data_IF_486142422908
#
_entry.id   IF_486142422908
#
_cell.length_a   1.000
_cell.length_b   1.000
_cell.length_c   1.000
_cell.angle_alpha   90.00
_cell.angle_beta   90.00
_cell.angle_gamma   90.00
#
_symmetry.space_group_name_H-M   'P 1'
#
loop_
_entity.id
_entity.type
_entity.pdbx_description
1 polymer ?
#
# COMPACT_ATOMS: atom_id res chain seq x y z
N UNK A 1 -9.46 -46.66 0.41
CA UNK A 1 -8.71 -45.92 -0.05
C UNK A 1 -9.84 -44.90 -1.09
N UNK A 2 -10.14 -43.54 -0.96
CA UNK A 2 -11.09 -42.94 -1.00
C UNK A 2 -10.53 -41.79 -1.66
N UNK A 3 -11.63 -41.51 -2.99
CA UNK A 3 -11.16 -40.60 -3.76
C UNK A 3 -10.62 -39.40 -3.49
N UNK A 4 -9.69 -38.61 -4.28
CA UNK A 4 -9.09 -37.31 -4.02
C UNK A 4 -9.80 -36.66 -5.31
N UNK A 5 -10.91 -35.61 -4.88
CA UNK A 5 -11.61 -35.08 -5.65
C UNK A 5 -10.70 -34.21 -5.52
N UNK A 6 -9.99 -33.45 -6.76
CA UNK A 6 -9.22 -31.90 -7.01
C UNK A 6 -10.35 -31.21 -7.48
N UNK A 7 -10.78 -30.22 -6.14
CA UNK A 7 -10.84 -29.45 -6.79
C UNK A 7 -10.54 -28.37 -7.72
N UNK A 8 -10.23 -28.25 -8.65
CA UNK A 8 -9.65 -27.24 -9.56
C UNK A 8 -10.51 -26.06 -9.44
N UNK A 9 -9.21 -25.22 -8.55
CA UNK A 9 -9.32 -23.84 -8.38
C UNK A 9 -9.22 -22.85 -9.68
N UNK A 10 -9.94 -23.01 -10.52
CA UNK A 10 -9.88 -22.09 -11.15
C UNK A 10 -9.60 -20.37 -10.97
N UNK A 11 -8.41 -20.01 -10.84
CA UNK A 11 -8.55 -18.72 -11.02
C UNK A 11 -9.30 -17.85 -12.15
N UNK A 12 -10.37 -17.75 -12.39
CA UNK A 12 -10.79 -17.10 -13.69
C UNK A 12 -10.89 -15.78 -13.46
N UNK A 13 -10.46 -15.10 -14.39
CA UNK A 13 -10.51 -13.98 -15.11
C UNK A 13 -10.58 -12.80 -14.23
N UNK A 14 -9.03 -12.33 -14.11
CA UNK A 14 -8.93 -10.57 -14.42
C UNK A 14 -9.13 -10.12 -15.77
N UNK A 15 -10.29 -8.92 -15.24
CA UNK A 15 -11.00 -8.17 -16.55
C UNK A 15 -9.44 -7.26 -17.20
N UNK A 16 -8.83 -7.22 -17.91
CA UNK A 16 -7.89 -6.61 -18.43
C UNK A 16 -7.92 -5.25 -18.66
N UNK A 17 -9.56 -4.99 -18.78
CA UNK A 17 -9.81 -3.66 -18.72
C UNK A 17 -10.12 -2.76 -16.99
N UNK A 18 -10.05 -3.55 -15.84
CA UNK A 18 -10.69 -3.11 -14.73
C UNK A 18 -9.14 -2.89 -13.87
N UNK A 19 -8.75 -1.48 -13.68
CA UNK A 19 -7.72 -1.45 -12.77
C UNK A 19 -8.06 -2.15 -11.48
N UNK A 20 -6.99 -2.68 -11.13
CA UNK A 20 -6.50 -4.00 -10.00
C UNK A 20 -7.39 -4.01 -8.59
N UNK A 21 -8.12 -4.94 -8.57
CA UNK A 21 -8.77 -4.44 -7.19
C UNK A 21 -8.09 -6.01 -6.74
N UNK A 22 -7.66 -5.89 -5.28
CA UNK A 22 -6.43 -6.60 -4.41
C UNK A 22 -8.00 -7.32 -3.77
N UNK A 23 -7.79 -8.68 -4.08
CA UNK A 23 -8.56 -9.56 -3.09
C UNK A 23 -7.31 -10.64 -2.42
N UNK A 24 -7.74 -10.28 -1.10
CA UNK A 24 -6.72 -11.36 -0.17
C UNK A 24 -7.74 -11.74 0.55
N UNK A 25 -7.49 -13.42 0.36
CA UNK A 25 -8.20 -14.44 1.46
C UNK A 25 -6.98 -14.86 2.60
N UNK A 26 -6.89 -14.51 3.22
CA UNK A 26 -5.90 -15.21 4.30
C UNK A 26 -6.89 -16.10 5.53
N UNK A 27 -7.05 -17.07 6.23
CA UNK A 27 -7.55 -17.72 6.87
C UNK A 27 -7.43 -18.89 6.96
N UNK A 28 -6.85 -19.38 7.82
CA UNK A 28 -6.84 -21.20 8.44
C UNK A 28 -7.92 -21.17 9.08
N UNK A 29 -9.67 -21.63 8.72
CA UNK A 29 -10.53 -21.52 9.29
C UNK A 29 -12.04 -21.97 8.41
N UNK A 30 -12.73 -22.75 8.83
CA UNK A 30 -14.03 -23.82 8.14
C UNK A 30 -14.97 -22.25 8.06
N UNK A 31 -14.48 -20.94 8.14
CA UNK A 31 -15.68 -20.07 8.11
C UNK A 31 -15.16 -19.27 6.78
N UNK A 32 -16.74 -19.40 6.39
CA UNK A 32 -16.58 -18.65 5.02
C UNK A 32 -15.83 -17.07 5.13
N UNK A 33 -14.93 -16.67 5.04
CA UNK A 33 -14.63 -15.36 5.21
C UNK A 33 -15.16 -14.16 3.96
N UNK A 34 -15.71 -13.42 4.35
CA UNK A 34 -16.66 -12.08 2.94
C UNK A 34 -15.35 -11.47 2.60
N UNK A 35 -14.91 -11.77 1.26
CA UNK A 35 -14.02 -10.73 0.88
C UNK A 35 -14.47 -9.61 0.35
N UNK A 36 -14.24 -8.69 0.79
CA UNK A 36 -14.01 -7.27 0.23
C UNK A 36 -13.71 -6.84 -0.53
N UNK A 37 -13.91 -6.56 -2.24
CA UNK A 37 -12.95 -5.90 -3.06
C UNK A 37 -12.78 -4.91 -3.14
N UNK A 38 -11.66 -4.10 -3.22
CA UNK A 38 -11.03 -2.72 -2.45
C UNK A 38 -10.36 -2.18 -3.74
N UNK A 39 -10.96 -1.20 -4.32
CA UNK A 39 -9.83 -0.57 -5.32
C UNK A 39 -8.53 -0.02 -4.53
N UNK A 40 -7.34 -0.08 -5.46
CA UNK A 40 -6.10 0.49 -5.42
C UNK A 40 -6.39 1.78 -4.42
N UNK A 41 -7.10 2.52 -5.04
CA UNK A 41 -7.08 3.71 -4.39
C UNK A 41 -7.89 4.18 -2.77
N UNK A 42 -9.01 3.33 -2.60
CA UNK A 42 -9.10 2.66 -1.35
C UNK A 42 -8.13 2.56 -0.38
N UNK A 43 -7.63 1.52 -0.71
CA UNK A 43 -6.29 0.46 0.03
C UNK A 43 -5.71 1.62 0.38
N UNK A 44 -4.44 2.67 -0.41
CA UNK A 44 -4.22 3.51 -0.27
C UNK A 44 -4.49 4.43 0.58
N UNK A 45 -5.97 5.10 0.66
CA UNK A 45 -6.67 5.55 1.62
C UNK A 45 -6.93 5.03 3.01
N UNK A 46 -6.99 4.03 2.78
CA UNK A 46 -6.86 3.45 4.46
C UNK A 46 -5.16 2.98 4.70
N UNK A 47 -4.74 2.90 4.26
CA UNK A 47 -3.07 2.53 4.85
C UNK A 47 -2.40 4.02 5.38
N UNK A 48 -3.10 4.83 4.71
CA UNK A 48 -1.87 6.01 4.69
C UNK A 48 -0.97 6.76 3.70
N UNK A 49 -0.87 5.15 3.16
CA UNK A 49 0.89 5.74 2.28
C UNK A 49 0.66 6.91 1.66
N UNK A 50 0.00 7.37 1.03
CA UNK A 50 -0.59 8.86 0.13
C UNK A 50 0.31 9.72 1.10
N UNK A 51 -0.24 9.61 2.18
CA UNK A 51 0.06 10.96 4.20
C UNK A 51 1.76 10.34 3.73
N UNK A 52 1.72 9.23 3.96
CA UNK A 52 3.23 8.94 4.24
C UNK A 52 4.49 9.31 3.74
N UNK A 53 3.90 8.71 2.26
CA UNK A 53 4.78 9.06 0.98
C UNK A 53 4.91 10.34 0.68
N UNK A 54 4.42 11.41 0.84
CA UNK A 54 4.64 13.07 0.75
C UNK A 54 5.30 13.53 1.87
N UNK A 55 5.57 13.03 2.86
CA UNK A 55 6.16 13.46 4.00
C UNK A 55 7.72 12.54 3.72
N UNK A 56 7.49 11.75 3.10
CA UNK A 56 9.13 10.83 2.63
C UNK A 56 9.53 11.68 2.10
N UNK A 57 8.90 12.50 0.86
CA UNK A 57 9.42 13.04 -0.04
C UNK A 57 9.88 14.73 0.65
N UNK A 58 9.19 15.04 1.55
CA UNK A 58 9.70 16.46 1.44
C UNK A 58 10.77 16.18 2.46
N UNK A 59 10.94 15.18 3.71
CA UNK A 59 12.10 14.94 4.36
C UNK A 59 13.14 14.55 3.14
N UNK A 60 13.05 13.84 2.08
CA UNK A 60 14.61 13.44 1.19
C UNK A 60 14.53 14.95 0.65
N UNK A 61 13.42 15.91 0.26
CA UNK A 61 14.04 17.35 0.10
C UNK A 61 14.59 18.06 0.73
N UNK A 62 14.24 17.96 1.73
CA UNK A 62 14.71 19.00 3.39
C UNK A 62 16.33 18.56 3.35
N UNK A 63 16.48 17.00 3.13
CA UNK A 63 18.24 16.49 3.53
C UNK A 63 18.44 16.71 2.15
N UNK A 64 20.09 17.35 2.20
CA UNK A 64 20.80 17.57 1.38
C UNK A 64 21.64 16.05 0.83
N UNK A 65 20.88 14.78 1.11
CA UNK A 65 21.10 13.19 1.02
C UNK A 65 20.20 12.96 -0.10
N UNK A 66 19.20 13.64 -0.91
CA UNK A 66 18.06 13.42 -1.30
C UNK A 66 18.70 12.48 -2.89
N UNK A 67 19.79 13.03 -2.83
CA UNK A 67 20.73 12.15 -4.59
C UNK A 67 21.17 10.38 -3.84
N UNK A 68 21.70 10.85 -2.83
CA UNK A 68 22.49 10.01 -2.22
C UNK A 68 20.86 8.16 -2.29
N UNK A 69 20.02 9.11 -1.55
CA UNK A 69 18.52 7.81 -1.57
C UNK A 69 17.95 7.17 -2.66
N UNK A 70 17.90 8.74 -3.89
CA UNK A 70 17.30 8.35 -5.11
C UNK A 70 18.10 7.32 -6.45
N UNK A 71 19.55 7.20 -6.02
CA UNK A 71 20.04 6.59 -7.01
C UNK A 71 20.68 5.42 -6.61
N UNK A 72 20.21 4.41 -5.54
CA UNK A 72 20.60 3.30 -5.14
C UNK A 72 19.92 2.51 -6.04
N UNK A 73 20.95 1.78 -6.67
CA UNK A 73 20.51 0.71 -7.94
C UNK A 73 20.23 -0.29 -7.26
N UNK A 74 19.23 -1.15 -7.86
CA UNK A 74 18.79 -2.74 -7.59
C UNK A 74 19.76 -3.56 -6.84
N UNK A 75 19.34 -4.41 -5.67
CA UNK A 75 20.41 -5.01 -5.54
C UNK A 75 20.19 -6.80 -6.07
N UNK A 76 18.80 -6.69 -7.04
CA UNK A 76 18.85 -7.63 -7.97
C UNK A 76 18.79 -7.68 -8.90
N UNK A 77 20.18 -8.26 -9.27
CA UNK A 77 20.85 -8.45 -10.68
C UNK A 77 21.38 -9.94 -10.69
N UNK A 78 21.60 -10.05 -11.87
CA UNK A 78 22.28 -11.36 -12.17
C UNK A 78 23.99 -10.95 -12.44
N UNK A 79 24.68 -9.61 -12.72
CA UNK A 79 25.66 -9.26 -13.22
C UNK A 79 26.34 -9.00 -12.12
N UNK A 80 27.54 -9.67 -11.61
CA UNK A 80 28.35 -9.47 -9.91
C UNK A 80 28.58 -8.06 -10.80
N UNK A 81 29.36 -6.93 -11.39
CA UNK A 81 29.53 -5.93 -11.37
C UNK A 81 28.65 -4.63 -11.20
N UNK A 82 27.51 -5.22 -11.37
CA UNK A 82 26.49 -4.30 -10.92
C UNK A 82 26.39 -5.12 -9.57
N UNK A 83 26.47 -5.47 -9.33
CA UNK A 83 25.73 -5.98 -7.15
C UNK A 83 27.19 -5.39 -6.99
N UNK A 84 28.77 -5.27 -6.68
CA UNK A 84 29.67 -4.52 -6.43
C UNK A 84 29.61 -3.13 -6.47
N UNK A 85 28.81 -2.87 -7.52
CA UNK A 85 28.80 -1.42 -7.44
C UNK A 85 27.61 -0.89 -6.88
N UNK A 86 26.88 -1.57 -6.71
CA UNK A 86 25.72 -1.49 -5.84
C UNK A 86 26.13 -1.54 -4.06
N UNK A 87 26.80 -2.15 -4.08
CA UNK A 87 27.37 -2.94 -2.51
C UNK A 87 28.34 -1.49 -2.51
N UNK A 88 29.23 -1.23 -2.99
CA UNK A 88 29.64 -0.05 -2.55
C UNK A 88 29.34 1.14 -2.14
N UNK A 89 27.98 1.58 -3.48
CA UNK A 89 27.28 2.68 -3.36
C UNK A 89 26.57 2.60 -1.76
N UNK A 90 26.57 1.46 -1.07
CA UNK A 90 25.73 1.60 -0.26
C UNK A 90 26.37 1.61 0.94
N UNK A 91 27.58 1.18 1.00
CA UNK A 91 28.50 0.93 2.14
C UNK A 91 29.35 2.97 2.00
N UNK A 92 29.51 3.51 0.92
CA UNK A 92 29.68 4.41 0.80
C UNK A 92 28.87 5.78 1.46
N UNK A 93 26.97 5.52 1.51
CA UNK A 93 26.75 6.15 1.77
C UNK A 93 25.61 5.30 3.34
N UNK A 94 26.63 5.36 3.56
CA UNK A 94 25.99 4.24 4.87
C UNK A 94 25.09 4.60 6.29
N UNK A 95 25.87 6.02 6.35
CA UNK A 95 25.48 6.67 7.46
C UNK A 95 24.59 7.52 7.48
N UNK A 96 24.35 8.22 6.08
CA UNK A 96 23.16 9.01 5.58
C UNK A 96 21.86 7.77 5.12
N UNK A 97 22.13 6.54 4.51
CA UNK A 97 20.96 5.75 5.16
C UNK A 97 20.60 5.36 6.72
N UNK A 98 21.45 5.23 7.21
CA UNK A 98 20.96 4.81 8.47
C UNK A 98 20.39 6.02 9.21
N UNK A 99 20.89 7.53 8.93
CA UNK A 99 20.23 8.64 10.04
C UNK A 99 18.73 8.41 9.09
N UNK A 100 18.58 8.59 7.70
CA UNK A 100 17.35 8.69 7.11
C UNK A 100 16.23 7.55 7.50
N UNK A 101 16.53 6.48 7.90
CA UNK A 101 16.57 5.14 8.57
C UNK A 101 16.36 5.52 9.73
N UNK A 102 16.59 6.45 10.77
CA UNK A 102 17.03 6.42 12.29
C UNK A 102 15.40 6.31 12.97
N UNK A 103 16.08 6.48 14.47
CA UNK A 103 14.48 6.64 15.16
C UNK A 103 13.78 7.88 15.28
N UNK A 104 14.02 8.77 14.68
CA UNK A 104 13.29 10.01 13.92
C UNK A 104 11.93 9.57 13.44
N UNK A 105 12.19 8.67 12.67
CA UNK A 105 11.60 8.07 11.33
C UNK A 105 10.68 7.06 11.94
N UNK A 106 11.20 6.59 12.97
CA UNK A 106 10.51 5.08 13.52
C UNK A 106 8.86 5.79 13.48
N UNK A 107 8.36 6.32 14.48
CA UNK A 107 7.06 6.41 14.50
C UNK A 107 6.41 6.56 13.53
N UNK A 108 7.10 7.62 12.33
CA UNK A 108 5.92 7.70 10.93
C UNK A 108 5.60 6.03 10.33
N UNK A 109 6.74 5.56 10.09
CA UNK A 109 6.76 4.04 9.40
C UNK A 109 5.77 3.03 10.37
N UNK A 110 5.80 3.09 12.26
CA UNK A 110 4.71 2.75 12.90
C UNK A 110 3.28 3.08 12.33
N UNK A 111 3.03 4.21 12.27
CA UNK A 111 2.18 4.45 11.58
C UNK A 111 1.44 3.77 10.55
N UNK A 112 2.22 3.73 9.43
CA UNK A 112 1.89 2.79 8.15
C UNK A 112 1.74 2.09 8.31
N UNK A 113 2.75 0.98 9.38
CA UNK A 113 2.63 0.11 9.55
C UNK A 113 0.78 -0.46 10.28
N UNK A 114 0.65 -0.50 11.08
CA UNK A 114 -0.67 0.43 12.03
C UNK A 114 -1.71 0.15 10.80
N UNK A 115 -1.52 1.78 9.79
CA UNK A 115 -2.54 1.66 8.68
C UNK A 115 -2.82 0.67 7.56
N UNK A 116 -1.36 0.08 7.23
CA UNK A 116 -1.57 -1.50 6.78
C UNK A 116 -2.53 -2.22 7.52
N UNK A 117 -2.34 -2.49 8.29
CA UNK A 117 -3.12 -3.43 9.56
C UNK A 117 -3.88 -3.17 9.22
N UNK A 118 -4.83 -1.99 9.82
CA UNK A 118 -6.43 -1.25 9.65
C UNK A 118 -6.94 -1.57 7.82
N UNK A 119 -6.23 -1.48 7.20
CA UNK A 119 -6.31 -1.59 5.68
C UNK A 119 -6.88 -2.77 5.60
N UNK A 120 -5.80 -4.07 6.01
CA UNK A 120 -6.19 -5.37 6.24
C UNK A 120 -7.86 -5.62 7.01
N UNK A 121 -7.94 -5.41 8.13
CA UNK A 121 -8.55 -5.72 8.67
C UNK A 121 -10.19 -5.20 8.35
N UNK A 122 -10.38 -3.51 7.41
CA UNK A 122 -11.18 -3.51 7.25
C UNK A 122 -11.76 -4.15 6.08
N UNK A 123 -10.34 -4.89 5.45
CA UNK A 123 -11.15 -5.53 3.97
C UNK A 123 -11.32 -7.06 4.39
N UNK A 124 -11.13 -7.91 5.59
CA UNK A 124 -11.10 -9.15 5.80
C UNK A 124 -12.92 -9.41 6.52
N UNK A 125 -12.89 -7.91 7.53
CA UNK A 125 -13.84 -8.29 8.39
C UNK A 125 -14.85 -8.29 8.26
N UNK A 126 -15.06 -7.20 7.41
CA UNK A 126 -16.84 -6.73 7.36
C UNK A 126 -17.71 -6.13 8.45
N UNK A 127 -16.88 -5.73 9.84
CA UNK A 127 -17.48 -5.25 10.26
C UNK A 127 -17.70 -4.00 10.22
N UNK A 128 -17.51 -3.28 9.58
CA UNK A 128 -18.00 -1.84 9.01
C UNK A 128 -18.75 -1.99 7.37
N UNK A 129 -19.99 -2.23 7.78
CA UNK A 129 -20.90 -2.01 6.73
C UNK A 129 -20.88 -1.16 5.75
N UNK A 130 -20.77 -0.98 4.29
CA UNK A 130 -20.73 -0.22 3.50
C UNK A 130 -21.45 1.09 3.35
N UNK A 131 -21.41 2.04 4.50
CA UNK A 131 -22.38 2.67 4.55
C UNK A 131 -21.80 4.07 3.34
N UNK A 132 -23.18 3.72 2.56
CA UNK A 132 -23.24 4.90 1.40
C UNK A 132 -23.43 6.17 1.77
N UNK A 133 -24.12 6.38 2.86
CA UNK A 133 -24.44 7.62 3.50
C UNK A 133 -23.39 8.02 3.57
N UNK A 134 -22.62 7.96 4.31
CA UNK A 134 -21.35 8.33 5.18
C UNK A 134 -20.32 9.01 3.77
N UNK A 135 -20.25 8.19 3.00
CA UNK A 135 -19.56 8.32 1.12
C UNK A 135 -20.44 9.80 0.47
N UNK A 136 -21.90 9.62 0.39
CA UNK A 136 -22.41 10.72 -0.42
C UNK A 136 -22.10 12.32 0.58
N UNK A 137 -21.69 11.91 1.48
CA UNK A 137 -21.20 13.36 2.14
C UNK A 137 -20.07 13.81 2.35
N UNK A 138 -19.17 13.86 1.35
CA UNK A 138 -17.98 13.89 1.19
C UNK A 138 -18.17 15.61 0.19
N UNK A 139 -17.05 16.51 1.10
CA UNK A 139 -17.04 18.01 1.05
C UNK A 139 -17.15 17.86 -0.69
N UNK A 140 -16.57 17.40 -1.90
CA UNK A 140 -17.13 17.34 -3.03
C UNK A 140 -18.28 17.13 -4.16
N UNK A 141 -19.05 16.34 -3.06
CA UNK A 141 -20.62 16.50 -3.40
C UNK A 141 -21.63 17.43 -2.48
N UNK A 142 -21.34 17.97 -1.57
CA UNK A 142 -21.62 19.12 -1.22
C UNK A 142 -21.30 20.43 -1.52
N UNK A 143 -19.93 20.29 -2.56
CA UNK A 143 -19.84 21.51 -3.36
C UNK A 143 -20.67 21.60 -4.59
N UNK A 144 -21.29 20.31 -4.91
CA UNK A 144 -21.68 20.00 -6.37
C UNK A 144 -23.16 20.60 -6.38
N UNK A 145 -23.58 19.93 -5.19
CA UNK A 145 -25.17 20.29 -4.42
C UNK A 145 -25.58 22.12 -4.52
N UNK A 146 -24.07 22.35 -4.08
CA UNK A 146 -24.31 24.00 -3.81
C UNK A 146 -23.67 24.66 -5.13
N UNK A 147 -23.96 24.21 -6.21
CA UNK A 147 -23.75 24.92 -7.31
C UNK A 147 -24.89 24.47 -8.10
N UNK A 148 -25.69 23.14 -8.18
CA UNK A 148 -27.07 22.75 -8.82
C UNK A 148 -27.99 23.35 -8.02
N UNK A 149 -28.22 23.75 -6.56
CA UNK A 149 -28.74 24.85 -5.97
C UNK A 149 -29.02 25.99 -6.36
N UNK A 150 -27.84 27.08 -7.43
CA UNK A 150 -27.49 28.09 -7.41
C UNK A 150 -28.03 28.30 -8.87
N UNK A 151 -28.62 27.36 -9.86
CA UNK A 151 -29.29 27.31 -11.21
C UNK A 151 -30.28 27.24 -11.06
#
# INVERSE_FOLDING_TARGET
MKYCNLITVSLCALDPSRSQVFAASYGDGKSGHKLKKCSTKEYYTYTGSKRHMKKEIERIAAMETGDALLNITTAKTVNISTYIHYFTYILLNLDQILEFNGSLTAKDRFYLYQGVQRARAEMTDGIREYNKRKRKNTKKNRKKKKRDHRQ
#
